data_IF_533403215568
#
_entry.id   IF_533403215568
#
_cell.length_a   1.000
_cell.length_b   1.000
_cell.length_c   1.000
_cell.angle_alpha   90.00
_cell.angle_beta   90.00
_cell.angle_gamma   90.00
#
_symmetry.space_group_name_H-M   'P 1'
#
loop_
_entity.id
_entity.type
_entity.pdbx_description
1 polymer ?
#
# COMPACT_ATOMS: atom_id res chain seq x y z
N UNK A 1 2.91 -10.35 -22.03
CA UNK A 1 4.09 -11.01 -23.28
C UNK A 1 4.04 -10.03 -24.43
N UNK A 2 3.44 -8.96 -24.15
CA UNK A 2 3.41 -8.09 -25.66
C UNK A 2 4.33 -6.70 -25.46
N UNK A 3 5.15 -6.48 -24.33
CA UNK A 3 6.16 -5.21 -24.01
C UNK A 3 7.05 -5.44 -24.44
N UNK A 4 8.16 -6.82 -24.18
CA UNK A 4 9.32 -7.22 -24.41
C UNK A 4 10.12 -6.98 -25.74
N UNK A 5 8.60 -7.44 -26.39
CA UNK A 5 9.05 -7.40 -28.18
C UNK A 5 9.39 -6.03 -28.51
N UNK A 6 8.54 -4.81 -27.68
CA UNK A 6 8.91 -4.06 -28.29
C UNK A 6 9.79 -2.92 -27.88
N UNK A 7 10.54 -3.48 -26.61
CA UNK A 7 11.76 -2.69 -26.41
C UNK A 7 13.18 -3.39 -26.90
N UNK A 8 12.70 -4.83 -27.19
CA UNK A 8 13.83 -5.23 -28.07
C UNK A 8 13.83 -4.82 -29.65
N UNK A 9 12.86 -4.21 -30.55
CA UNK A 9 12.70 -3.82 -31.66
C UNK A 9 13.25 -2.53 -31.35
N UNK A 10 13.28 -1.40 -30.24
CA UNK A 10 13.60 -0.02 -30.07
C UNK A 10 15.49 -0.42 -29.61
N UNK A 11 15.70 -1.53 -29.22
CA UNK A 11 16.77 -1.37 -28.99
C UNK A 11 18.14 -2.08 -30.40
N UNK A 12 17.43 -2.10 -31.81
CA UNK A 12 17.97 -2.60 -32.52
C UNK A 12 18.15 -1.64 -33.54
N UNK A 13 17.39 -0.88 -33.23
CA UNK A 13 17.20 0.61 -34.15
C UNK A 13 17.55 1.80 -33.30
N UNK A 14 19.18 1.64 -34.19
CA UNK A 14 19.89 2.89 -33.41
C UNK A 14 19.59 4.18 -33.87
N UNK A 15 18.65 5.26 -32.62
CA UNK A 15 17.76 6.25 -33.17
C UNK A 15 18.39 7.35 -33.19
N UNK A 16 19.89 7.63 -33.51
CA UNK A 16 20.49 8.72 -33.43
C UNK A 16 19.93 9.66 -34.31
N UNK A 17 19.54 9.31 -35.49
CA UNK A 17 19.36 10.12 -36.94
C UNK A 17 17.90 10.64 -37.33
N UNK A 18 16.94 11.15 -35.68
CA UNK A 18 16.00 11.56 -35.69
C UNK A 18 16.56 13.55 -35.67
N UNK A 19 16.71 14.03 -37.23
CA UNK A 19 16.98 15.20 -37.38
C UNK A 19 15.97 16.23 -36.68
N UNK A 20 16.24 17.86 -36.37
CA UNK A 20 15.24 18.41 -35.83
C UNK A 20 14.30 18.85 -35.99
N UNK A 21 12.97 18.86 -35.81
CA UNK A 21 11.55 19.07 -36.58
C UNK A 21 11.32 20.21 -36.83
N UNK A 22 11.82 20.26 -38.11
CA UNK A 22 11.76 22.17 -38.98
C UNK A 22 11.47 21.29 -40.37
N UNK A 23 11.64 20.36 -41.12
CA UNK A 23 11.96 19.75 -42.44
C UNK A 23 10.54 19.10 -42.56
N UNK A 24 9.30 19.71 -43.18
CA UNK A 24 8.10 19.25 -44.01
C UNK A 24 7.99 18.79 -45.24
N UNK A 25 9.46 18.59 -45.68
CA UNK A 25 9.53 17.06 -47.14
C UNK A 25 10.60 16.65 -46.68
N UNK A 26 10.16 15.11 -46.30
CA UNK A 26 10.81 13.96 -46.33
C UNK A 26 9.82 13.47 -46.07
N UNK A 27 8.88 12.97 -46.42
CA UNK A 27 7.77 11.49 -46.19
C UNK A 27 8.05 10.63 -46.88
N UNK A 28 8.83 10.64 -47.93
CA UNK A 28 8.47 9.21 -49.45
C UNK A 28 8.89 8.78 -48.73
N UNK A 29 10.17 8.27 -48.47
CA UNK A 29 11.06 7.35 -47.94
C UNK A 29 11.22 6.59 -46.86
N UNK A 30 10.37 6.90 -46.22
CA UNK A 30 10.63 6.32 -44.46
C UNK A 30 10.09 4.70 -44.87
N UNK A 31 11.10 4.34 -43.62
CA UNK A 31 11.00 2.68 -43.94
C UNK A 31 9.45 2.55 -43.44
N UNK A 32 8.60 1.36 -43.29
CA UNK A 32 7.07 1.24 -42.92
C UNK A 32 6.96 1.26 -41.20
N UNK A 33 8.51 1.29 -40.38
CA UNK A 33 8.17 1.51 -39.08
C UNK A 33 8.48 2.67 -39.01
N UNK A 34 9.22 3.61 -39.34
CA UNK A 34 9.18 5.28 -38.96
C UNK A 34 7.74 6.01 -39.90
N UNK A 35 6.86 5.56 -40.31
CA UNK A 35 5.81 5.35 -40.92
C UNK A 35 4.65 5.49 -40.18
N UNK A 36 4.93 4.08 -39.08
CA UNK A 36 3.76 3.88 -38.48
C UNK A 36 4.29 4.58 -36.96
N UNK A 37 5.18 4.86 -36.66
CA UNK A 37 5.66 5.98 -35.58
C UNK A 37 5.11 7.04 -35.83
N UNK A 38 5.06 7.92 -36.73
CA UNK A 38 4.49 9.07 -37.29
C UNK A 38 3.30 8.97 -37.51
N UNK A 39 2.43 8.13 -38.04
CA UNK A 39 0.89 7.76 -37.88
C UNK A 39 0.62 6.95 -36.26
N UNK A 40 1.17 6.64 -35.46
CA UNK A 40 0.70 7.16 -33.82
C UNK A 40 0.99 8.59 -33.75
N UNK A 41 0.00 9.34 -34.36
CA UNK A 41 0.68 11.13 -33.77
C UNK A 41 -0.16 11.53 -33.07
N UNK A 42 0.84 11.26 -31.95
CA UNK A 42 0.87 12.18 -30.71
C UNK A 42 -0.70 12.38 -29.95
N UNK A 43 -1.14 11.43 -29.48
CA UNK A 43 -2.42 11.84 -28.19
C UNK A 43 -1.07 12.43 -27.25
N UNK A 44 -1.15 13.44 -26.89
CA UNK A 44 -0.63 14.22 -25.81
C UNK A 44 0.13 13.57 -24.91
N UNK A 45 0.08 12.45 -24.26
CA UNK A 45 0.72 11.65 -23.58
C UNK A 45 1.85 10.59 -24.18
N UNK A 46 1.86 11.18 -25.49
CA UNK A 46 3.44 10.17 -25.95
C UNK A 46 4.79 10.37 -25.95
N UNK A 47 4.60 11.78 -25.60
CA UNK A 47 5.58 13.26 -25.60
C UNK A 47 6.84 12.79 -24.36
N UNK A 48 6.03 12.61 -23.38
CA UNK A 48 6.48 12.29 -22.13
C UNK A 48 7.63 11.18 -22.17
N UNK A 49 6.47 9.88 -22.82
CA UNK A 49 7.70 8.46 -22.49
C UNK A 49 8.45 8.68 -23.61
N UNK A 50 8.19 9.32 -24.77
CA UNK A 50 9.44 9.52 -25.83
C UNK A 50 10.62 9.69 -25.25
N UNK A 51 10.68 10.94 -24.50
CA UNK A 51 11.30 12.36 -23.40
C UNK A 51 12.74 11.07 -22.27
N UNK A 52 11.40 10.30 -21.64
CA UNK A 52 12.13 8.79 -20.91
C UNK A 52 12.83 8.03 -22.17
N UNK A 53 12.54 7.57 -23.18
CA UNK A 53 13.14 6.71 -23.88
C UNK A 53 14.30 7.47 -23.97
N UNK A 54 14.55 8.66 -24.88
CA UNK A 54 15.72 8.99 -24.80
C UNK A 54 16.89 9.01 -24.00
N UNK A 55 15.83 9.84 -23.07
CA UNK A 55 17.05 9.78 -21.74
C UNK A 55 17.38 8.28 -21.37
N UNK A 56 16.86 7.38 -22.33
CA UNK A 56 17.35 5.92 -21.43
C UNK A 56 16.99 5.07 -20.16
N UNK A 57 15.69 6.10 -20.34
CA UNK A 57 14.85 5.76 -18.84
C UNK A 57 13.56 4.98 -19.34
N UNK A 58 13.90 3.35 -19.38
CA UNK A 58 12.84 2.09 -19.47
C UNK A 58 11.76 1.94 -18.34
N UNK A 59 11.87 2.73 -16.93
CA UNK A 59 10.87 2.25 -16.46
C UNK A 59 10.02 2.73 -16.96
N UNK A 60 9.16 1.24 -16.49
CA UNK A 60 7.83 1.34 -17.18
C UNK A 60 5.93 2.25 -16.22
N UNK A 61 7.03 2.03 -14.71
CA UNK A 61 6.42 2.54 -13.82
C UNK A 61 5.61 3.70 -13.95
N UNK A 62 4.42 3.79 -13.58
CA UNK A 62 3.88 5.24 -14.06
C UNK A 62 4.51 6.18 -12.62
N UNK A 63 5.08 7.58 -12.40
CA UNK A 63 5.33 7.80 -11.48
C UNK A 63 4.50 8.28 -10.64
N UNK A 64 4.31 8.58 -8.98
CA UNK A 64 3.41 9.17 -8.52
C UNK A 64 2.88 10.27 -9.15
N UNK A 65 1.72 10.50 -9.58
CA UNK A 65 0.73 11.77 -9.71
C UNK A 65 1.02 12.81 -8.11
N UNK A 66 1.56 13.75 -8.89
CA UNK A 66 1.02 15.31 -7.95
C UNK A 66 -0.35 15.23 -7.72
N UNK A 67 -0.88 14.60 -7.01
CA UNK A 67 -2.43 14.29 -6.62
C UNK A 67 -2.43 15.43 -5.47
N UNK A 68 -3.40 15.87 -4.52
CA UNK A 68 -3.99 16.43 -3.50
C UNK A 68 -3.45 15.86 -2.21
N UNK A 69 -2.38 16.34 -1.56
CA UNK A 69 -2.26 14.97 0.03
C UNK A 69 -3.15 15.06 0.51
N UNK A 70 -3.12 14.47 1.93
CA UNK A 70 -4.59 14.35 2.42
C UNK A 70 -3.76 14.73 3.92
N UNK A 71 -4.38 16.28 4.30
CA UNK A 71 -3.58 17.07 5.32
C UNK A 71 -3.72 16.20 6.74
N UNK A 72 -4.27 15.04 6.82
CA UNK A 72 -4.22 14.28 8.36
C UNK A 72 -3.16 13.88 8.38
N UNK A 73 -2.36 14.24 9.60
CA UNK A 73 -1.16 13.83 10.16
C UNK A 73 -1.21 12.32 10.75
N UNK A 74 -0.82 11.57 10.25
CA UNK A 74 -0.54 9.99 10.41
C UNK A 74 -0.52 9.82 11.94
N UNK A 75 0.89 10.69 12.38
CA UNK A 75 1.46 10.62 14.05
C UNK A 75 0.66 11.22 14.99
N UNK A 76 0.04 12.31 14.47
CA UNK A 76 -1.29 12.38 15.48
C UNK A 76 -2.37 11.52 15.90
N UNK A 77 -2.69 10.70 14.59
CA UNK A 77 -4.08 9.70 14.35
C UNK A 77 -3.18 8.69 15.06
N UNK A 78 -2.47 8.64 14.99
CA UNK A 78 -1.57 7.12 16.18
C UNK A 78 -1.77 7.64 17.84
N UNK A 79 -1.15 8.54 17.96
CA UNK A 79 -1.41 8.61 19.38
C UNK A 79 -2.69 8.97 20.03
N UNK A 80 -3.74 9.27 18.90
CA UNK A 80 -5.02 9.45 19.58
C UNK A 80 -5.55 7.81 19.62
N UNK A 81 -5.02 6.78 18.65
CA UNK A 81 -5.44 5.48 18.42
C UNK A 81 -4.52 4.69 20.08
N UNK A 82 -3.83 5.22 20.52
CA UNK A 82 -2.95 4.62 21.60
C UNK A 82 -3.08 4.86 22.42
N UNK A 83 -4.04 5.87 22.94
CA UNK A 83 -4.27 6.74 24.24
C UNK A 83 -5.75 5.77 24.41
N UNK A 84 -6.68 5.75 23.38
CA UNK A 84 -8.05 5.04 23.66
C UNK A 84 -8.10 4.24 22.48
N UNK A 85 -8.04 2.91 22.23
CA UNK A 85 -8.06 1.90 20.83
C UNK A 85 -9.90 2.53 20.38
N UNK A 86 -10.82 2.66 21.54
CA UNK A 86 -12.32 1.94 21.36
C UNK A 86 -12.53 3.58 20.49
N UNK A 87 -11.90 4.66 20.09
CA UNK A 87 -12.33 6.04 19.73
C UNK A 87 -13.40 5.93 18.56
N UNK A 88 -14.25 6.87 18.36
CA UNK A 88 -14.94 6.05 16.95
C UNK A 88 -14.44 7.45 16.20
N UNK A 89 -14.11 6.98 15.08
CA UNK A 89 -14.27 7.82 13.39
C UNK A 89 -14.43 9.44 13.38
N UNK A 90 -15.86 9.08 13.94
CA UNK A 90 -16.66 11.02 14.14
C UNK A 90 -16.01 11.56 14.75
N UNK A 91 -15.87 10.79 16.43
CA UNK A 91 -15.48 11.38 17.29
C UNK A 91 -13.83 12.07 16.86
N UNK A 92 -12.93 11.39 16.38
CA UNK A 92 -11.38 11.26 15.87
C UNK A 92 -11.86 13.09 14.83
N UNK A 93 -12.47 12.66 14.11
CA UNK A 93 -13.02 13.44 12.86
C UNK A 93 -13.28 14.97 13.41
N UNK A 94 -14.42 15.35 14.67
CA UNK A 94 -14.19 16.51 15.04
C UNK A 94 -13.17 17.10 16.29
N UNK A 95 -12.36 15.88 16.79
CA UNK A 95 -11.06 16.37 17.31
C UNK A 95 -9.85 16.95 16.70
N UNK A 96 -9.77 16.38 15.45
CA UNK A 96 -8.73 16.96 14.51
C UNK A 96 -9.44 18.52 13.40
N UNK A 97 -10.81 18.40 13.67
CA UNK A 97 -11.81 19.16 12.63
C UNK A 97 -11.57 18.85 11.14
N UNK A 98 -11.88 17.62 10.90
CA UNK A 98 -11.36 16.95 9.46
C UNK A 98 -12.84 16.13 9.19
N UNK A 99 -13.11 16.09 7.78
CA UNK A 99 -13.91 15.36 7.56
C UNK A 99 -13.76 13.77 7.68
N UNK A 100 -15.23 12.79 7.93
CA UNK A 100 -15.29 11.32 8.53
C UNK A 100 -14.12 10.71 7.79
N UNK A 101 -14.82 10.82 6.22
CA UNK A 101 -14.06 9.89 5.43
C UNK A 101 -12.74 10.27 5.31
N UNK A 102 -11.87 11.65 5.45
CA UNK A 102 -10.64 11.65 5.59
C UNK A 102 -9.73 11.04 7.04
N UNK A 103 -10.45 10.89 7.30
CA UNK A 103 -10.22 9.89 8.91
C UNK A 103 -10.17 8.69 8.37
N UNK A 104 -10.99 8.08 7.95
CA UNK A 104 -11.17 6.54 7.49
C UNK A 104 -10.49 6.37 6.43
N UNK A 105 -9.90 7.18 5.49
CA UNK A 105 -8.94 6.44 4.50
C UNK A 105 -7.02 6.88 4.85
N UNK A 106 -7.25 7.90 6.45
CA UNK A 106 -5.84 7.65 6.86
C UNK A 106 -5.72 6.16 8.03
N UNK A 107 -7.04 5.99 8.66
CA UNK A 107 -6.54 4.60 9.02
C UNK A 107 -6.17 3.23 8.10
N UNK A 108 -7.03 3.75 6.90
CA UNK A 108 -6.79 2.38 5.97
C UNK A 108 -5.31 2.38 5.79
N UNK A 109 -4.54 3.60 5.28
CA UNK A 109 -3.44 3.78 5.15
C UNK A 109 -1.95 3.42 6.34
N UNK A 110 -2.14 3.69 7.85
CA UNK A 110 -1.66 3.20 8.66
C UNK A 110 -1.77 1.70 9.04
N UNK A 111 -2.84 1.49 8.38
CA UNK A 111 -3.21 -0.39 8.95
C UNK A 111 -4.18 -0.39 10.28
N UNK A 112 -4.54 0.26 10.87
CA UNK A 112 -5.03 0.19 11.29
C UNK A 112 -6.92 -0.33 11.59
N UNK A 113 -7.15 -1.23 12.06
CA UNK A 113 -8.22 -1.61 11.70
C UNK A 113 -9.46 -1.52 13.29
N UNK A 114 -10.26 -0.82 13.26
CA UNK A 114 -11.44 -0.99 14.43
C UNK A 114 -11.45 -2.18 14.55
N UNK A 115 -11.66 -2.78 15.84
CA UNK A 115 -12.07 -4.64 16.52
C UNK A 115 -13.32 -3.92 17.68
N UNK A 116 -14.69 -4.63 17.38
CA UNK A 116 -15.23 -4.06 18.64
C UNK A 116 -14.93 -5.29 19.78
N UNK A 117 -14.71 -4.88 20.80
CA UNK A 117 -14.05 -5.37 22.15
C UNK A 117 -14.93 -6.75 22.47
N UNK A 118 -14.44 -7.73 22.50
CA UNK A 118 -14.60 -8.76 23.06
C UNK A 118 -15.93 -9.12 24.14
N UNK A 119 -17.27 -9.28 24.46
CA UNK A 119 -18.20 -9.32 25.39
C UNK A 119 -17.48 -10.27 26.57
N UNK A 120 -17.36 -9.55 27.47
CA UNK A 120 -17.26 -10.28 28.68
C UNK A 120 -18.23 -10.47 29.69
N UNK A 121 -18.39 -12.02 29.87
CA UNK A 121 -19.39 -12.73 30.69
C UNK A 121 -19.86 -11.92 32.02
N UNK A 122 -19.29 -11.42 32.76
CA UNK A 122 -19.55 -10.76 33.98
C UNK A 122 -18.23 -9.64 34.09
N UNK A 123 -18.51 -8.53 35.10
CA UNK A 123 -17.64 -7.57 35.72
C UNK A 123 -17.34 -8.77 36.67
N UNK A 124 -15.80 -8.87 37.01
CA UNK A 124 -15.19 -9.23 37.95
C UNK A 124 -14.96 -8.79 39.31
N UNK A 125 -14.71 -8.92 40.41
CA UNK A 125 -14.34 -8.16 41.33
C UNK A 125 -12.98 -8.63 41.60
N UNK A 126 -12.45 -7.61 42.82
CA UNK A 126 -10.52 -8.16 42.69
C UNK A 126 -10.89 -9.72 43.41
N UNK A 127 -11.46 -9.64 44.44
CA UNK A 127 -11.50 -11.04 45.06
C UNK A 127 -11.60 -11.93 44.59
N UNK A 128 -12.69 -12.16 43.29
CA UNK A 128 -13.09 -13.41 42.47
C UNK A 128 -11.98 -13.56 41.48
N UNK A 129 -11.31 -12.58 40.86
CA UNK A 129 -9.94 -12.82 40.03
C UNK A 129 -8.86 -13.34 40.57
N UNK A 130 -8.89 -13.20 41.96
CA UNK A 130 -7.32 -13.90 42.72
C UNK A 130 -8.16 -15.48 43.00
N UNK A 131 -9.29 -15.56 43.14
CA UNK A 131 -9.68 -16.81 43.16
C UNK A 131 -9.67 -18.02 42.07
N UNK A 132 -10.18 -17.16 41.04
CA UNK A 132 -9.62 -17.76 40.04
C UNK A 132 -8.33 -18.00 39.37
N UNK A 133 -7.36 -16.91 39.46
CA UNK A 133 -6.11 -17.05 39.24
C UNK A 133 -5.61 -18.29 40.25
N UNK A 134 -6.06 -18.29 41.43
CA UNK A 134 -5.56 -19.25 42.50
C UNK A 134 -5.68 -20.65 41.45
N UNK A 135 -7.01 -21.05 41.79
CA UNK A 135 -7.56 -22.38 41.04
C UNK A 135 -7.33 -21.87 39.75
N UNK A 136 -6.96 -21.69 39.15
CA UNK A 136 -6.30 -22.03 37.29
C UNK A 136 -4.44 -22.36 37.78
N UNK A 137 -4.11 -21.74 38.74
CA UNK A 137 -2.75 -21.87 39.00
C UNK A 137 -2.22 -23.56 39.89
N UNK A 138 -3.56 -23.73 40.17
CA UNK A 138 -3.53 -25.25 41.40
C UNK A 138 -3.89 -26.48 40.51
N UNK A 139 -4.90 -25.84 39.22
CA UNK A 139 -5.20 -27.00 38.42
C UNK A 139 -4.07 -26.73 36.99
N UNK A 140 -3.27 -26.03 37.04
CA UNK A 140 -1.85 -26.36 36.08
C UNK A 140 -0.61 -26.87 36.51
N UNK A 141 -0.67 -26.90 37.88
CA UNK A 141 0.48 -27.90 38.54
C UNK A 141 -0.15 -28.98 38.85
N UNK A 142 -1.30 -29.40 39.02
CA UNK A 142 -1.65 -31.14 38.77
C UNK A 142 -1.91 -31.39 37.31
N UNK A 143 -1.72 -31.11 36.79
CA UNK A 143 -1.66 -31.63 35.13
C UNK A 143 -0.41 -31.64 34.89
N UNK A 144 0.70 -31.01 35.62
CA UNK A 144 1.77 -31.06 35.19
C UNK A 144 2.69 -32.45 36.15
N UNK A 145 1.84 -32.58 37.60
CA UNK A 145 2.67 -33.86 38.08
C UNK A 145 1.69 -35.14 37.48
N UNK A 146 0.93 -35.05 36.94
CA UNK A 146 -0.10 -36.31 36.19
C UNK A 146 0.68 -36.48 35.02
N UNK A 147 1.39 -35.64 33.73
CA UNK A 147 2.02 -35.80 32.78
C UNK A 147 3.64 -36.03 33.08
N UNK A 148 3.93 -35.89 33.96
CA UNK A 148 5.46 -36.20 34.61
C UNK A 148 5.39 -37.52 35.24
N UNK A 149 4.12 -38.33 35.84
CA UNK A 149 3.56 -39.42 36.73
C UNK A 149 3.77 -40.42 35.15
N UNK A 150 2.88 -40.24 34.45
CA UNK A 150 2.37 -40.90 33.59
C UNK A 150 3.86 -41.37 32.28
N UNK A 151 4.65 -40.35 32.70
CA UNK A 151 5.98 -40.56 31.77
C UNK A 151 7.07 -41.62 32.22
N UNK A 152 6.78 -42.30 33.83
CA UNK A 152 7.47 -43.43 34.33
C UNK A 152 6.96 -44.62 34.60
N UNK A 153 5.82 -45.33 33.58
CA UNK A 153 4.84 -46.40 33.99
C UNK A 153 5.55 -47.04 32.26
N UNK A 154 6.97 -47.24 31.82
CA UNK A 154 7.12 -47.62 30.41
C UNK A 154 8.53 -47.93 30.91
#
# INVERSE_FOLDING_TARGET
>A
MKYKRFLFLLRVLRFDDIGTPDDRRKSDNLSPISQVIRDIRLDRYDTVRFRKFKARNFDIQVEPRSGRPVEVDCEQLKQIIDQDRNVSAPTIALELDVYQKTIVNALKRTNVTFKFNCRVPHELTAKVKSKRKAACLALLRDQRKRKSGQNCDL
#
